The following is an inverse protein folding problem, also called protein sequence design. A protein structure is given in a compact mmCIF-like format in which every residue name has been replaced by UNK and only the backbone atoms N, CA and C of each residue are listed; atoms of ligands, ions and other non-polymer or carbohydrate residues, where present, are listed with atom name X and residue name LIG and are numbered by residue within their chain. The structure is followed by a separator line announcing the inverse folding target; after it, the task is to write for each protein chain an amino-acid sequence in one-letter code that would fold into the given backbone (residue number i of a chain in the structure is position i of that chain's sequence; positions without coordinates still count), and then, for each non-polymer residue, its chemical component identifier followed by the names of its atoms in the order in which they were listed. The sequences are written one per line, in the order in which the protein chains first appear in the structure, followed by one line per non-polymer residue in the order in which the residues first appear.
data_IF_927598535793
#
_entry.id   IF_927598535793
#
_cell.length_a   1.000
_cell.length_b   1.000
_cell.length_c   1.000
_cell.angle_alpha   90.00
_cell.angle_beta   90.00
_cell.angle_gamma   90.00
#
_symmetry.space_group_name_H-M   'P 1'
#
loop_
_entity.id
_entity.type
_entity.pdbx_description
1 polymer ?
#
# COMPACT_ATOMS: atom_id res chain seq x y z
N UNK A 1 7.13 36.36 -21.69
CA UNK A 1 6.29 36.06 -20.55
C UNK A 1 6.38 34.78 -20.64
N UNK A 2 7.34 34.28 -19.61
CA UNK A 2 7.64 32.57 -19.42
C UNK A 2 6.18 32.45 -18.77
N UNK A 3 5.77 31.42 -19.36
CA UNK A 3 4.13 30.76 -19.19
C UNK A 3 4.70 29.56 -18.30
N UNK A 4 4.33 29.90 -16.81
CA UNK A 4 4.66 28.81 -15.66
C UNK A 4 3.54 27.90 -16.23
N UNK A 5 3.88 26.69 -16.87
CA UNK A 5 3.44 25.74 -17.31
C UNK A 5 3.07 24.81 -15.87
N UNK A 6 1.79 24.87 -15.38
CA UNK A 6 1.77 24.50 -14.18
C UNK A 6 1.74 22.85 -14.43
N UNK A 7 3.07 22.18 -13.66
CA UNK A 7 3.05 20.36 -14.50
C UNK A 7 1.99 20.24 -14.26
N UNK A 8 1.36 19.42 -15.14
CA UNK A 8 0.80 18.31 -14.70
C UNK A 8 0.50 17.68 -14.02
N UNK A 9 0.03 17.39 -13.12
CA UNK A 9 0.37 16.81 -11.87
C UNK A 9 -0.54 15.49 -11.80
N UNK A 10 -0.74 14.95 -13.11
CA UNK A 10 -1.26 13.87 -13.64
C UNK A 10 -0.50 13.30 -14.21
N UNK A 11 0.48 13.85 -14.48
CA UNK A 11 1.35 13.34 -15.18
C UNK A 11 2.25 11.55 -14.60
N UNK A 12 1.98 10.62 -14.68
CA UNK A 12 2.53 9.40 -14.26
C UNK A 12 3.78 9.46 -13.90
N UNK A 13 4.85 10.64 -14.47
CA UNK A 13 6.33 10.87 -13.77
C UNK A 13 6.69 11.85 -13.26
N UNK A 14 5.25 12.63 -12.40
CA UNK A 14 5.53 13.78 -11.33
C UNK A 14 5.26 13.33 -10.24
N UNK A 15 6.46 13.13 -9.62
CA UNK A 15 6.82 12.36 -8.33
C UNK A 15 6.10 13.62 -6.80
N UNK A 16 6.75 14.59 -6.85
CA UNK A 16 6.75 15.53 -5.50
C UNK A 16 5.07 15.98 -6.01
N UNK A 17 4.55 16.31 -4.93
CA UNK A 17 3.04 16.95 -4.69
C UNK A 17 2.50 16.46 -5.88
N UNK A 18 2.29 15.24 -6.28
CA UNK A 18 1.30 14.55 -6.56
C UNK A 18 0.55 13.62 -6.53
N UNK A 19 -0.53 13.58 -6.47
CA UNK A 19 -1.58 12.45 -5.96
C UNK A 19 -2.55 11.81 -6.79
N UNK A 20 -2.49 10.57 -6.71
CA UNK A 20 -2.95 9.54 -7.63
C UNK A 20 -3.51 8.38 -7.32
N UNK A 21 -4.63 8.10 -7.97
CA UNK A 21 -5.91 6.98 -7.87
C UNK A 21 -6.12 5.95 -8.96
N UNK A 22 -6.09 4.77 -7.94
CA UNK A 22 -5.35 3.78 -9.33
C UNK A 22 -6.06 2.31 -8.57
N UNK A 23 -7.27 2.14 -9.73
CA UNK A 23 -8.22 0.73 -10.14
C UNK A 23 -6.56 -0.56 -9.64
N UNK A 24 -7.15 -1.47 -8.91
CA UNK A 24 -6.18 -2.86 -8.81
C UNK A 24 -6.75 -3.98 -9.26
N UNK A 25 -6.35 -4.86 -9.30
CA UNK A 25 -6.39 -6.01 -9.26
C UNK A 25 -5.23 -6.81 -9.25
N UNK A 26 -5.18 -7.34 -8.18
CA UNK A 26 -4.04 -8.53 -7.07
C UNK A 26 -4.25 -9.79 -8.02
N UNK A 27 -3.28 -9.73 -8.57
CA UNK A 27 -2.88 -10.99 -9.98
C UNK A 27 -1.97 -12.03 -9.05
N UNK A 28 -2.55 -13.33 -8.67
CA UNK A 28 -1.78 -14.33 -8.27
C UNK A 28 -2.53 -14.94 -7.22
N UNK A 29 -2.31 -15.51 -6.13
CA UNK A 29 -2.75 -16.38 -5.04
C UNK A 29 -2.49 -15.20 -3.56
N UNK A 30 -3.54 -14.78 -2.84
CA UNK A 30 -3.15 -13.87 -1.77
C UNK A 30 -3.97 -14.94 -0.59
N UNK A 31 -2.34 -15.71 0.16
CA UNK A 31 -2.69 -17.08 0.99
C UNK A 31 -3.51 -16.08 2.46
N UNK A 32 -4.45 -16.30 3.24
CA UNK A 32 -4.74 -16.20 4.16
C UNK A 32 -4.56 -17.35 4.94
N UNK A 33 -4.07 -17.40 6.20
CA UNK A 33 -3.45 -18.32 7.08
C UNK A 33 -4.39 -18.21 8.08
N UNK A 34 -5.14 -18.93 8.68
CA UNK A 34 -5.67 -19.48 9.92
C UNK A 34 -5.27 -19.68 10.80
N UNK A 35 -5.70 -19.72 11.82
CA UNK A 35 -4.49 -20.43 13.73
C UNK A 35 -5.22 -21.42 13.85
N UNK A 36 -5.92 -21.94 13.12
CA UNK A 36 -6.35 -23.62 13.03
C UNK A 36 -5.66 -24.52 12.04
N UNK A 37 -5.17 -23.62 11.24
CA UNK A 37 -3.60 -24.03 9.79
C UNK A 37 -4.78 -24.20 8.69
N UNK A 38 -6.18 -23.76 8.77
CA UNK A 38 -7.28 -23.62 7.71
C UNK A 38 -6.41 -22.66 6.52
N UNK A 39 -6.33 -22.87 5.12
CA UNK A 39 -5.69 -22.22 4.27
C UNK A 39 -6.80 -21.26 3.29
N UNK A 40 -6.75 -19.93 3.43
CA UNK A 40 -7.46 -19.50 2.05
C UNK A 40 -7.17 -18.64 1.27
N UNK A 41 -6.97 -19.24 -0.07
CA UNK A 41 -6.53 -18.91 -1.45
C UNK A 41 -7.33 -18.00 -2.17
N UNK A 42 -7.17 -16.36 -2.43
CA UNK A 42 -7.83 -15.44 -2.69
C UNK A 42 -7.53 -15.46 -4.26
N UNK A 43 -8.58 -15.86 -4.97
CA UNK A 43 -8.58 -15.17 -6.69
C UNK A 43 -9.62 -14.08 -6.85
N UNK A 44 -8.97 -13.50 -7.74
CA UNK A 44 -9.85 -12.10 -8.23
C UNK A 44 -10.16 -11.01 -7.17
N UNK A 45 -8.98 -10.51 -6.26
CA UNK A 45 -9.31 -9.80 -5.52
C UNK A 45 -9.09 -7.94 -6.18
N UNK A 46 -9.88 -7.58 -6.20
CA UNK A 46 -9.95 -6.13 -7.12
C UNK A 46 -10.15 -5.33 -6.27
N UNK A 47 -9.56 -3.79 -6.27
CA UNK A 47 -9.97 -2.75 -5.22
C UNK A 47 -9.50 -1.61 -5.83
N UNK A 48 -9.04 -0.23 -4.98
CA UNK A 48 -9.20 0.92 -4.99
C UNK A 48 -7.58 0.84 -4.44
N UNK A 49 -6.78 1.54 -5.19
CA UNK A 49 -5.76 2.55 -3.93
C UNK A 49 -5.81 3.95 -4.44
N UNK A 50 -4.79 5.01 -3.60
CA UNK A 50 -4.68 6.07 -3.51
C UNK A 50 -3.46 6.44 -2.77
N UNK A 51 -2.76 7.19 -3.33
CA UNK A 51 -1.39 7.78 -2.67
C UNK A 51 -0.85 9.13 -2.94
N UNK A 52 -0.41 9.80 -2.14
CA UNK A 52 -0.16 11.18 -2.16
C UNK A 52 1.37 11.48 -1.80
N UNK A 53 2.17 12.15 -2.78
CA UNK A 53 3.72 12.68 -2.50
C UNK A 53 3.89 13.51 -1.28
N UNK A 54 5.13 13.99 -0.61
CA UNK A 54 5.16 14.73 0.01
C UNK A 54 5.64 15.99 -1.20
N UNK A 55 5.61 17.32 -0.64
CA UNK A 55 5.87 18.49 -1.22
C UNK A 55 7.80 18.32 -1.87
N UNK A 56 8.32 18.25 -0.53
CA UNK A 56 9.55 18.31 -0.67
C UNK A 56 10.36 16.74 -0.38
N UNK A 57 11.44 16.19 -1.28
CA UNK A 57 12.19 15.07 -1.16
C UNK A 57 13.48 15.68 0.00
N UNK A 58 14.30 14.81 0.60
CA UNK A 58 15.19 14.97 1.44
C UNK A 58 16.61 14.41 0.15
N UNK A 59 18.02 14.24 0.52
CA UNK A 59 18.83 13.82 -0.10
C UNK A 59 19.25 13.05 1.10
N UNK A 60 19.86 11.62 0.90
CA UNK A 60 20.32 10.54 1.05
C UNK A 60 21.98 11.04 1.27
N UNK A 61 22.62 10.40 1.93
CA UNK A 61 24.08 10.59 2.39
C UNK A 61 25.05 10.00 0.95
N UNK A 62 23.87 8.86 0.19
CA UNK A 62 24.60 8.69 -0.71
C UNK A 62 24.51 9.54 -2.15
N UNK A 63 23.78 10.62 -1.71
CA UNK A 63 23.04 11.80 -2.94
C UNK A 63 22.04 11.11 -3.54
N UNK A 64 21.17 9.88 -3.19
CA UNK A 64 19.77 9.63 -4.06
C UNK A 64 18.91 10.57 -2.74
N UNK A 65 18.04 11.06 -3.84
CA UNK A 65 16.45 11.44 -3.92
C UNK A 65 15.90 10.36 -2.78
N UNK A 66 15.30 11.01 -1.51
CA UNK A 66 13.89 10.56 -1.20
C UNK A 66 12.96 11.21 -0.94
N UNK A 67 11.47 10.63 -1.03
CA UNK A 67 10.84 11.61 -0.79
C UNK A 67 9.45 10.45 -0.09
N UNK A 68 8.84 11.73 0.36
CA UNK A 68 7.29 10.68 1.97
C UNK A 68 6.55 10.42 1.02
N UNK A 69 5.42 9.14 1.12
CA UNK A 69 4.69 9.06 0.24
C UNK A 69 3.39 8.26 1.86
N UNK A 70 2.44 9.09 0.91
CA UNK A 70 0.81 8.75 2.33
C UNK A 70 0.05 8.05 1.32
N UNK A 71 -0.02 6.76 1.66
CA UNK A 71 -1.27 6.06 0.80
C UNK A 71 -2.19 6.44 1.48
N UNK A 72 -3.71 7.22 0.83
CA UNK A 72 -4.80 7.83 1.34
C UNK A 72 -6.11 6.72 1.23
N UNK A 73 -5.87 5.89 0.48
CA UNK A 73 -6.73 4.75 0.61
C UNK A 73 -6.53 3.40 0.10
N UNK A 74 -6.45 2.44 0.88
CA UNK A 74 -6.58 1.05 0.80
C UNK A 74 -8.18 0.00 0.70
N UNK A 75 -8.58 -0.01 -0.25
CA UNK A 75 -10.19 -1.34 -0.42
C UNK A 75 -10.28 -1.84 -1.67
N UNK A 76 -9.73 -3.44 -1.11
CA UNK A 76 -9.49 -4.50 -2.04
C UNK A 76 -10.93 -5.38 -1.56
N UNK A 77 -11.50 -5.74 -2.39
CA UNK A 77 -12.64 -7.10 -2.47
C UNK A 77 -12.64 -8.14 -3.03
N UNK A 78 -12.77 -9.56 -2.50
CA UNK A 78 -13.12 -10.88 -3.42
C UNK A 78 -14.44 -10.98 -3.25
N UNK A 79 -15.66 -11.10 -4.03
CA UNK A 79 -16.74 -11.36 -4.30
C UNK A 79 -16.75 -12.98 -3.99
N UNK A 80 -15.53 -14.00 -4.42
CA UNK A 80 -15.83 -15.37 -4.10
C UNK A 80 -15.55 -15.95 -2.87
N UNK A 81 -14.75 -14.85 -1.77
CA UNK A 81 -14.34 -15.42 -0.86
C UNK A 81 -15.20 -14.86 0.16
N UNK A 82 -15.87 -13.51 0.15
CA UNK A 82 -16.23 -12.80 1.12
C UNK A 82 -15.06 -11.60 1.52
N UNK A 83 -14.23 -11.54 1.62
CA UNK A 83 -12.91 -10.90 1.79
C UNK A 83 -13.01 -9.62 1.34
N UNK A 84 -13.05 -8.50 2.28
CA UNK A 84 -12.53 -7.54 2.36
C UNK A 84 -11.19 -6.58 2.89
N UNK A 85 -10.65 -6.21 1.91
CA UNK A 85 -9.30 -5.64 3.12
C UNK A 85 -9.38 -4.09 2.75
N UNK A 86 -9.60 -3.69 3.94
CA UNK A 86 -9.60 -2.00 3.97
C UNK A 86 -8.04 -1.13 4.85
N UNK A 87 -7.66 -0.08 4.62
CA UNK A 87 -7.41 0.46 5.64
C UNK A 87 -7.34 1.07 7.04
N UNK A 88 -6.69 0.79 7.92
CA UNK A 88 -7.12 0.98 9.17
C UNK A 88 -7.28 2.41 9.20
N UNK A 89 -8.31 3.40 9.61
CA UNK A 89 -8.61 4.86 9.51
C UNK A 89 -7.89 5.37 10.77
N UNK A 90 -7.78 4.42 11.55
CA UNK A 90 -6.80 4.82 13.09
C UNK A 90 -5.42 5.24 13.11
N UNK A 91 -4.81 4.88 11.99
CA UNK A 91 -3.22 4.53 11.49
C UNK A 91 -3.01 5.19 10.22
N UNK A 92 -2.10 6.06 10.09
CA UNK A 92 -1.68 6.32 8.63
C UNK A 92 -1.19 5.54 8.50
N UNK A 93 -1.22 4.83 6.79
CA UNK A 93 -0.20 4.21 5.97
C UNK A 93 1.00 5.07 5.59
N UNK A 94 2.20 4.81 5.50
CA UNK A 94 3.15 5.70 5.25
C UNK A 94 4.11 4.76 4.61
N UNK A 95 4.99 5.53 3.34
CA UNK A 95 5.78 4.49 2.55
C UNK A 95 7.11 6.08 2.15
N UNK A 96 7.73 5.55 1.71
CA UNK A 96 9.23 6.61 1.47
C UNK A 96 9.19 5.35 -0.22
N UNK A 97 9.59 6.47 -1.14
CA UNK A 97 10.06 6.44 -2.62
C UNK A 97 11.50 6.59 -2.54
N UNK A 98 12.65 5.88 -3.14
CA UNK A 98 14.36 6.25 -3.12
C UNK A 98 14.74 6.24 -4.14
N UNK A 99 15.05 7.42 -5.07
CA UNK A 99 15.41 7.26 -6.42
C UNK A 99 16.77 6.21 -6.61
N UNK A 100 17.17 5.61 -7.87
CA UNK A 100 18.22 4.36 -8.28
C UNK A 100 19.52 5.36 -8.29
N UNK A 101 19.32 6.67 -8.26
CA UNK A 101 20.23 7.33 -8.73
C UNK A 101 20.69 8.60 -7.88
N UNK A 102 21.79 8.99 -7.95
CA UNK A 102 21.73 10.31 -7.01
C UNK A 102 21.66 11.71 -8.54
N UNK A 103 20.58 12.69 -7.14
CA UNK A 103 20.35 13.46 -8.31
C UNK A 103 19.36 14.36 -7.37
N UNK A 104 18.58 15.72 -8.60
CA UNK A 104 17.53 16.23 -7.65
C UNK A 104 16.24 15.46 -7.33
N UNK A 105 15.23 16.60 -7.48
CA UNK A 105 13.85 15.64 -8.31
C UNK A 105 13.71 14.59 -9.33
N UNK A 106 14.39 15.51 -10.21
CA UNK A 106 13.96 14.38 -11.76
C UNK A 106 14.59 12.76 -11.63
N UNK A 107 15.68 12.94 -10.15
CA UNK A 107 16.36 11.49 -9.83
C UNK A 107 15.49 10.27 -8.77
N UNK A 108 13.75 11.01 -9.23
CA UNK A 108 13.58 10.11 -8.10
C UNK A 108 12.78 8.97 -8.68
N UNK A 109 12.31 8.93 -9.91
CA UNK A 109 12.59 7.39 -10.77
C UNK A 109 13.72 7.87 -12.07
N UNK A 110 13.91 6.04 -11.59
CA UNK A 110 13.57 5.00 -11.25
C UNK A 110 13.64 4.76 -9.70
N UNK A 111 12.88 4.38 -9.31
CA UNK A 111 12.72 4.00 -7.61
C UNK A 111 12.57 2.75 -7.06
N UNK A 112 12.93 2.72 -5.68
CA UNK A 112 12.54 1.88 -4.78
C UNK A 112 11.62 2.42 -4.34
N UNK A 113 10.34 1.77 -4.05
CA UNK A 113 9.70 2.03 -2.96
C UNK A 113 8.84 0.89 -1.74
N UNK A 114 8.71 1.65 -0.57
CA UNK A 114 8.54 0.93 0.42
C UNK A 114 6.70 1.53 1.02
N UNK A 115 6.04 0.57 1.20
CA UNK A 115 4.79 1.23 2.40
C UNK A 115 4.25 0.04 3.43
N UNK A 116 4.38 1.16 4.78
CA UNK A 116 3.98 0.24 5.95
C UNK A 116 2.69 0.50 5.56
N UNK A 117 1.84 -0.64 6.24
CA UNK A 117 0.18 -0.53 6.19
C UNK A 117 -0.16 -0.99 7.20
N UNK A 118 -1.48 -0.30 7.41
CA UNK A 118 -1.75 -1.18 9.22
C UNK A 118 -3.81 -1.68 8.01
N UNK A 119 -3.85 -2.60 8.14
CA UNK A 119 -5.26 -3.13 7.50
C UNK A 119 -5.76 -3.23 8.15
N UNK A 120 -7.31 -3.33 7.92
CA UNK A 120 -8.13 -4.19 8.22
C UNK A 120 -8.62 -4.95 7.23
N UNK A 121 -9.08 -6.10 8.22
CA UNK A 121 -9.83 -7.76 7.08
C UNK A 121 -10.87 -7.87 7.36
N UNK A 122 -11.95 -7.70 6.72
CA UNK A 122 -13.46 -8.55 6.80
C UNK A 122 -13.66 -9.63 6.50
N UNK A 123 -13.57 -10.71 7.31
CA UNK A 123 -13.35 -12.40 6.84
C UNK A 123 -14.50 -12.69 7.56
N UNK A 124 -15.33 -14.13 6.99
CA UNK A 124 -16.53 -14.60 7.93
C UNK A 124 -17.52 -14.15 8.88
N UNK A 125 -17.58 -12.82 8.61
CA UNK A 125 -18.27 -12.35 9.70
C UNK A 125 -17.74 -11.31 11.04
N UNK A 126 -16.23 -11.71 11.19
CA UNK A 126 -14.93 -11.29 11.26
C UNK A 126 -14.46 -9.95 11.45
N UNK A 127 -13.98 -9.11 12.50
CA UNK A 127 -12.91 -8.24 11.68
C UNK A 127 -11.85 -8.46 12.31
N UNK A 128 -10.70 -8.55 11.70
CA UNK A 128 -8.96 -8.83 11.89
C UNK A 128 -7.95 -7.68 11.85
N UNK A 129 -6.96 -6.91 12.69
CA UNK A 129 -6.42 -5.79 12.12
C UNK A 129 -4.88 -6.11 12.53
N UNK A 130 -3.96 -5.78 12.02
CA UNK A 130 -2.38 -6.13 12.52
C UNK A 130 -2.01 -4.64 13.16
N UNK A 131 -1.28 -4.78 13.82
CA UNK A 131 -0.65 -4.46 15.23
C UNK A 131 0.53 -3.93 14.61
N UNK A 132 1.25 -4.80 13.97
CA UNK A 132 2.84 -4.71 13.55
C UNK A 132 2.23 -3.92 11.95
N UNK A 133 3.24 -3.64 11.01
CA UNK A 133 2.83 -3.01 9.88
C UNK A 133 3.33 -4.11 8.68
N UNK A 134 1.84 -4.12 7.62
CA UNK A 134 2.34 -5.20 6.55
C UNK A 134 3.50 -4.13 5.71
N UNK A 135 4.62 -4.61 5.67
CA UNK A 135 5.58 -4.01 4.93
C UNK A 135 5.60 -4.88 3.29
N UNK A 136 5.31 -3.72 2.34
CA UNK A 136 5.10 -4.16 0.77
C UNK A 136 6.12 -3.41 0.28
N UNK A 137 6.95 -3.58 -0.48
CA UNK A 137 8.15 -3.09 -1.24
C UNK A 137 8.01 -3.32 -2.87
N UNK A 138 7.98 -2.58 -4.15
CA UNK A 138 8.41 -2.72 -5.13
C UNK A 138 9.97 -2.18 -5.37
N UNK A 139 10.77 -2.74 -6.24
CA UNK A 139 12.04 -2.07 -6.48
C UNK A 139 11.74 -1.40 -8.19
N UNK A 140 12.92 -0.80 -8.56
CA UNK A 140 12.95 -0.29 -9.65
C UNK A 140 11.77 0.04 -10.42
N UNK A 141 10.78 0.81 -9.90
CA UNK A 141 9.79 1.34 -10.53
C UNK A 141 10.27 2.53 -11.49
N UNK A 142 9.54 2.71 -12.53
CA UNK A 142 9.67 3.61 -13.52
C UNK A 142 8.53 5.02 -13.74
N UNK A 143 7.34 4.28 -13.19
CA UNK A 143 6.47 5.36 -12.87
C UNK A 143 5.68 5.72 -11.31
N UNK A 144 5.45 7.12 -10.94
CA UNK A 144 4.61 7.10 -9.75
C UNK A 144 3.10 7.80 -10.43
N UNK A 145 2.07 6.98 -10.08
CA UNK A 145 1.86 5.50 -8.94
C UNK A 145 2.64 4.66 -9.51
N UNK A 146 3.28 3.47 -8.96
CA UNK A 146 3.86 1.96 -9.74
C UNK A 146 2.97 1.37 -10.24
N UNK A 147 2.23 1.88 -11.11
CA UNK A 147 1.85 0.93 -12.08
C UNK A 147 2.48 -0.34 -12.96
N UNK A 148 1.91 -1.52 -13.22
CA UNK A 148 1.79 -2.69 -13.77
C UNK A 148 3.25 -2.95 -12.65
N UNK A 149 3.58 -2.55 -11.41
CA UNK A 149 4.66 -3.17 -10.89
C UNK A 149 3.93 -4.52 -9.65
N UNK A 150 4.72 -5.09 -9.82
CA UNK A 150 5.00 -5.79 -8.49
C UNK A 150 5.24 -5.74 -7.28
N UNK A 151 4.36 -5.70 -6.22
CA UNK A 151 4.41 -5.33 -4.79
C UNK A 151 4.38 -6.90 -4.20
N UNK A 152 5.53 -6.79 -3.26
CA UNK A 152 5.99 -8.48 -2.34
C UNK A 152 6.01 -7.60 -0.84
N UNK A 153 5.33 -8.55 0.21
CA UNK A 153 5.53 -8.23 1.37
C UNK A 153 6.79 -9.10 1.84
N UNK A 154 7.62 -8.16 2.51
CA UNK A 154 8.66 -8.90 3.15
C UNK A 154 8.50 -10.35 4.32
N UNK A 155 7.54 -9.84 4.92
CA UNK A 155 7.31 -11.21 5.83
C UNK A 155 5.93 -11.49 6.14
N UNK A 156 5.24 -12.57 6.45
CA UNK A 156 3.77 -12.78 6.53
C UNK A 156 3.27 -11.85 7.58
N UNK A 157 2.39 -11.12 8.13
CA UNK A 157 2.22 -9.79 8.78
C UNK A 157 0.61 -10.91 9.50
N UNK A 158 0.85 -10.70 10.67
CA UNK A 158 -0.34 -11.42 11.72
C UNK A 158 -1.08 -10.29 12.13
N UNK A 159 -2.90 -11.18 12.29
CA UNK A 159 -3.92 -10.36 12.72
C UNK A 159 -4.36 -10.58 13.70
N UNK A 160 -4.98 -9.98 14.46
CA UNK A 160 -5.96 -10.69 15.40
C UNK A 160 -7.42 -9.74 15.62
N UNK A 161 -8.28 -11.04 16.21
CA UNK A 161 -9.78 -10.57 15.75
C UNK A 161 -9.88 -9.28 16.78
N UNK A 162 -10.45 -8.23 16.54
CA UNK A 162 -10.71 -7.17 16.88
C UNK A 162 -11.22 -7.33 18.09
N UNK A 163 -12.44 -7.94 18.67
CA UNK A 163 -13.39 -7.89 19.34
C UNK A 163 -12.12 -8.36 20.96
N UNK A 164 -11.23 -9.36 20.76
CA UNK A 164 -10.27 -9.33 21.41
C UNK A 164 -9.20 -8.74 21.79
N UNK A 165 -9.45 -7.60 21.38
CA UNK A 165 -8.14 -6.43 21.43
C UNK A 165 -8.66 -5.77 22.16
N UNK A 166 -8.29 -5.20 23.57
CA UNK A 166 -8.30 -4.02 24.66
C UNK A 166 -7.86 -2.68 23.45
N UNK A 167 -9.20 -1.54 23.08
CA UNK A 167 -9.13 -0.29 22.56
C UNK A 167 -9.72 -0.94 20.83
N UNK A 168 -10.06 -1.97 20.76
CA UNK A 168 -10.89 -2.59 19.53
C UNK A 168 -9.97 -2.05 18.18
N UNK A 169 -10.20 -1.20 17.19
CA UNK A 169 -9.89 -0.72 15.86
C UNK A 169 -8.94 -0.02 16.60
N UNK A 170 -8.39 0.67 17.35
CA UNK A 170 -7.47 1.97 17.89
C UNK A 170 -6.61 0.80 18.65
N UNK A 171 -6.25 -0.39 18.90
CA UNK A 171 -5.34 -1.08 19.77
C UNK A 171 -4.08 -1.08 18.93
N UNK A 172 -2.90 -0.50 19.61
CA UNK A 172 -1.38 -0.53 19.36
C UNK A 172 -0.92 -1.79 19.67
N UNK A 173 -1.45 -2.81 21.03
CA UNK A 173 -0.49 -3.75 21.40
C UNK A 173 -1.80 -4.87 21.60
N UNK A 174 -1.27 -5.78 21.36
CA UNK A 174 -2.02 -7.58 21.71
C UNK A 174 -2.29 -7.64 22.94
N UNK A 175 -2.16 -7.14 23.95
CA UNK A 175 -2.19 -7.60 25.27
C UNK A 175 -2.37 -9.17 25.49
N UNK A 176 -3.93 -9.77 26.19
CA UNK A 176 -3.60 -11.09 25.96
C UNK A 176 -3.96 -11.65 24.43
N UNK A 177 -4.39 -11.46 23.81
CA UNK A 177 -5.12 -11.46 22.14
C UNK A 177 -4.06 -12.06 21.62
N UNK A 178 -4.44 -13.43 20.90
CA UNK A 178 -3.99 -14.23 20.10
C UNK A 178 -3.67 -13.68 18.96
N UNK A 179 -2.99 -14.26 17.79
CA UNK A 179 -2.89 -13.95 16.28
C UNK A 179 -4.45 -15.34 16.17
N UNK A 180 -4.97 -14.51 14.56
CA UNK A 180 -6.18 -15.88 14.29
C UNK A 180 -5.62 -15.46 13.18
N UNK A 181 -5.44 -14.30 12.07
CA UNK A 181 -4.88 -15.21 11.00
C UNK A 181 -3.39 -14.12 10.54
N UNK A 182 -2.64 -15.35 9.82
CA UNK A 182 -1.89 -14.36 9.22
C UNK A 182 -1.95 -14.23 7.17
N UNK A 183 -1.20 -13.14 7.11
CA UNK A 183 -1.54 -12.76 5.73
C UNK A 183 -0.05 -12.80 4.93
N UNK A 184 0.38 -13.74 4.23
CA UNK A 184 1.67 -14.32 3.37
C UNK A 184 1.28 -14.02 1.66
N UNK A 185 1.51 -12.48 1.75
CA UNK A 185 1.81 -12.57 0.19
C UNK A 185 2.93 -13.02 -0.87
N UNK A 186 2.49 -14.37 -0.81
CA UNK A 186 3.40 -14.81 -1.58
C UNK A 186 3.34 -14.98 -3.44
N UNK A 187 2.40 -13.93 -3.64
CA UNK A 187 2.37 -13.89 -4.85
C UNK A 187 2.62 -12.34 -5.23
N UNK A 188 3.17 -12.38 -6.63
CA UNK A 188 3.52 -11.00 -6.84
C UNK A 188 1.93 -10.80 -7.01
N UNK A 189 2.03 -9.23 -6.28
CA UNK A 189 0.80 -8.38 -6.70
C UNK A 189 0.91 -7.47 -7.83
N UNK A 190 1.18 -8.21 -8.87
CA UNK A 190 1.15 -7.20 -10.06
C UNK A 190 0.02 -6.01 -9.65
N UNK A 191 0.15 -4.93 -9.90
CA UNK A 191 -0.68 -3.39 -9.61
C UNK A 191 -1.15 -3.50 -11.43
N UNK A 192 -2.17 -3.94 -11.64
CA UNK A 192 -2.94 -3.62 -12.91
C UNK A 192 -3.84 -2.70 -12.67
N UNK A 193 -3.43 -1.57 -13.52
CA UNK A 193 -4.52 -0.52 -13.73
C UNK A 193 -5.56 -0.88 -14.20
N UNK A 194 -6.88 -1.05 -13.86
CA UNK A 194 -7.91 -1.02 -13.99
C UNK A 194 -8.68 0.12 -14.92
N UNK A 195 -8.66 1.17 -14.29
CA UNK A 195 -8.85 2.40 -14.63
C UNK A 195 -8.13 3.95 -13.37
N UNK A 196 -7.33 5.13 -14.39
CA UNK A 196 -6.72 5.91 -13.39
C UNK A 196 -7.80 6.75 -13.37
N UNK A 197 -7.93 7.21 -12.26
CA UNK A 197 -8.59 8.51 -11.86
C UNK A 197 -8.05 9.70 -11.44
N UNK A 198 -7.90 10.72 -12.29
CA UNK A 198 -7.34 11.76 -11.97
C UNK A 198 -7.98 12.86 -11.22
N UNK A 199 -7.68 13.29 -9.95
CA UNK A 199 -8.96 14.03 -9.02
C UNK A 199 -8.01 15.87 -8.92
N UNK A 200 -8.48 16.48 -10.17
CA UNK A 200 -8.23 18.06 -9.98
C UNK A 200 -7.53 17.95 -8.16
N UNK A 201 -6.47 18.82 -8.14
CA UNK A 201 -5.99 19.79 -7.16
C UNK A 201 -6.56 20.85 -6.95
N UNK A 202 -7.62 21.65 -6.84
CA UNK A 202 -7.87 22.85 -6.43
C UNK A 202 -6.89 23.95 -6.04
#
# INVERSE_FOLDING_TARGET
MTVDAALDRSDPLVVPNSQHHVGLSIRGQLTVLFSDGETLDCADVKGLSAVRSAQDFTTLPDGRPQIAVTRLMTHFHSNETGLLIQQNPARPNLGILTGLQSGGAEALLPADVVFEQYLIISLRGRLYLNLDPLLMEAKAITTFPPVGTTFLSRTPTTFYDVTELEGGLHATEPGSAKPRLALASTSVCGSHVTHEIDVPTD
#
